data_IF_382308098516
#
_entry.id   IF_382308098516
#
_cell.length_a   1.000
_cell.length_b   1.000
_cell.length_c   1.000
_cell.angle_alpha   90.00
_cell.angle_beta   90.00
_cell.angle_gamma   90.00
#
_symmetry.space_group_name_H-M   'P 1'
#
loop_
_entity.id
_entity.type
_entity.pdbx_description
1 polymer ?
#
# COMPACT_ATOMS: atom_id res chain seq x y z
N UNK A 1 12.92 5.81 -10.09
CA UNK A 1 11.80 5.14 -9.90
C UNK A 1 10.92 6.48 -8.78
N UNK A 2 9.46 6.57 -9.10
CA UNK A 2 8.56 7.17 -7.89
C UNK A 2 8.73 5.97 -6.38
N UNK A 3 8.97 6.51 -5.53
CA UNK A 3 9.01 5.48 -4.45
C UNK A 3 7.72 4.53 -4.05
N UNK A 4 6.63 5.28 -4.77
CA UNK A 4 5.65 5.00 -4.68
C UNK A 4 5.04 3.90 -5.78
N UNK A 5 5.62 3.51 -7.06
CA UNK A 5 5.28 2.82 -8.10
C UNK A 5 5.76 1.74 -8.47
N UNK A 6 5.39 0.49 -8.60
CA UNK A 6 5.93 -0.54 -8.94
C UNK A 6 5.84 -1.02 -9.76
N UNK A 7 6.12 -2.34 -10.86
CA UNK A 7 6.23 -2.88 -11.83
C UNK A 7 6.64 -2.55 -12.65
N UNK A 8 6.89 -3.09 -14.35
CA UNK A 8 5.56 -3.45 -14.80
C UNK A 8 5.10 -4.44 -14.37
N UNK A 9 3.38 -4.92 -14.30
CA UNK A 9 3.19 -6.30 -13.66
C UNK A 9 1.98 -6.83 -14.64
N UNK A 10 2.39 -7.65 -14.83
CA UNK A 10 1.43 -8.56 -15.98
C UNK A 10 -0.07 -8.73 -15.54
N UNK A 11 -0.56 -7.94 -16.58
CA UNK A 11 -1.81 -7.79 -16.34
C UNK A 11 -3.22 -8.83 -17.43
N UNK A 12 -3.85 -9.66 -16.98
CA UNK A 12 -4.50 -10.22 -17.46
C UNK A 12 -5.64 -9.58 -19.08
N UNK A 13 -6.39 -8.14 -18.27
CA UNK A 13 -7.04 -7.53 -19.14
C UNK A 13 -6.39 -6.57 -19.61
N UNK A 14 -5.32 -6.05 -19.29
CA UNK A 14 -4.72 -4.82 -20.17
C UNK A 14 -3.10 -5.37 -21.04
N UNK A 15 -2.78 -6.56 -20.58
CA UNK A 15 -1.63 -6.93 -21.09
C UNK A 15 0.06 -6.37 -20.02
N UNK A 16 -0.39 -5.30 -19.06
CA UNK A 16 0.82 -4.68 -18.45
C UNK A 16 0.05 -3.67 -17.49
N UNK A 17 0.11 -3.80 -16.28
CA UNK A 17 0.17 -2.53 -15.14
C UNK A 17 0.88 -1.83 -14.50
N UNK A 18 0.74 -1.36 -13.77
CA UNK A 18 1.86 -0.01 -12.85
C UNK A 18 1.00 -0.32 -11.13
N UNK A 19 1.77 -0.82 -10.36
CA UNK A 19 1.10 -0.84 -9.18
C UNK A 19 1.27 0.79 -8.35
N UNK A 20 0.39 0.87 -7.40
CA UNK A 20 0.98 1.67 -6.47
C UNK A 20 0.54 1.47 -4.95
N UNK A 21 1.94 1.70 -4.50
CA UNK A 21 1.97 1.64 -2.88
C UNK A 21 2.60 2.81 -2.16
N UNK A 22 0.91 3.07 -1.89
CA UNK A 22 1.10 4.62 -0.89
C UNK A 22 0.46 4.59 0.67
N UNK A 23 0.80 3.07 1.09
CA UNK A 23 0.29 2.84 2.62
C UNK A 23 1.73 2.38 3.27
N UNK A 24 1.68 3.53 4.28
CA UNK A 24 2.95 3.24 5.09
C UNK A 24 3.02 1.52 5.42
N UNK A 25 4.45 0.96 5.79
CA UNK A 25 3.81 -0.53 6.56
C UNK A 25 2.95 -0.79 7.76
N UNK A 26 2.59 -1.89 7.42
CA UNK A 26 1.56 -2.18 8.44
C UNK A 26 0.64 -1.40 8.80
N UNK A 27 -0.10 -0.06 8.40
CA UNK A 27 -1.29 0.65 8.21
C UNK A 27 -2.39 -0.21 8.30
N UNK A 28 -3.02 -0.64 9.51
CA UNK A 28 -4.44 -1.55 9.03
C UNK A 28 -5.02 -0.99 10.52
N UNK A 29 -6.40 -0.97 10.36
CA UNK A 29 -7.31 -1.23 11.33
C UNK A 29 -7.90 -2.49 12.67
N UNK A 30 -6.90 -3.65 12.25
CA UNK A 30 -7.13 -5.03 12.57
C UNK A 30 -5.83 -5.49 13.27
N UNK A 31 -5.99 -6.35 14.22
CA UNK A 31 -4.64 -6.69 15.18
C UNK A 31 -4.57 -8.54 15.23
N UNK A 32 -5.20 -8.82 13.93
CA UNK A 32 -5.20 -10.36 12.91
C UNK A 32 -4.54 -11.62 13.73
N UNK A 33 -4.46 -12.19 14.27
CA UNK A 33 -3.71 -13.59 14.71
C UNK A 33 -2.70 -14.23 13.70
N UNK A 34 -3.18 -14.08 12.20
CA UNK A 34 -3.27 -14.58 11.16
C UNK A 34 -2.51 -13.94 10.03
N UNK A 35 -1.99 -12.56 10.78
CA UNK A 35 -1.41 -12.08 9.69
C UNK A 35 -0.52 -12.45 8.98
N UNK A 36 0.16 -12.24 7.93
CA UNK A 36 1.59 -12.85 7.40
C UNK A 36 2.32 -11.43 6.98
N UNK A 37 2.11 -10.70 7.12
CA UNK A 37 2.74 -9.78 7.59
C UNK A 37 3.20 -9.04 9.10
N UNK A 38 2.58 -10.07 10.00
CA UNK A 38 2.68 -9.82 11.32
C UNK A 38 2.06 -8.89 12.03
N UNK A 39 2.19 -8.23 13.58
CA UNK A 39 1.02 -7.61 14.12
C UNK A 39 1.39 -6.38 14.11
N UNK A 40 0.13 -5.20 14.00
CA UNK A 40 0.02 -4.19 14.03
C UNK A 40 0.21 -3.64 14.82
N UNK A 41 1.13 -2.54 14.94
CA UNK A 41 1.80 -2.04 16.07
C UNK A 41 1.09 -0.72 17.05
N UNK A 42 0.13 -0.23 15.81
CA UNK A 42 -0.29 1.00 16.15
C UNK A 42 -1.68 0.75 15.44
N UNK A 43 -2.64 0.14 15.71
CA UNK A 43 -4.15 -0.08 15.08
C UNK A 43 -5.06 1.29 14.83
N UNK A 44 -5.35 2.09 13.79
CA UNK A 44 -5.95 3.36 13.95
C UNK A 44 -7.11 3.02 13.03
N UNK A 45 -8.50 3.67 13.28
CA UNK A 45 -9.41 3.78 12.37
C UNK A 45 -9.28 5.38 11.92
N UNK A 46 -8.60 5.98 12.63
CA UNK A 46 -8.89 7.48 12.11
C UNK A 46 -8.54 7.40 10.25
N UNK A 47 -8.57 8.16 9.49
CA UNK A 47 -8.60 8.58 8.05
C UNK A 47 -7.63 9.95 8.33
N UNK A 48 -6.65 9.91 7.46
CA UNK A 48 -5.71 10.41 7.32
C UNK A 48 -4.98 10.47 6.17
N UNK A 49 -4.16 11.78 5.37
CA UNK A 49 -3.03 11.33 4.23
C UNK A 49 -1.91 10.78 4.85
N UNK A 50 -1.75 10.19 3.98
CA UNK A 50 -0.16 9.35 4.00
C UNK A 50 0.97 9.15 3.21
N UNK A 51 0.81 9.72 1.80
CA UNK A 51 1.70 10.36 1.25
C UNK A 51 1.00 11.57 0.24
N UNK A 52 2.11 12.65 0.03
CA UNK A 52 0.83 13.39 -0.76
C UNK A 52 1.17 12.91 -2.22
N UNK A 53 0.33 13.66 -3.05
CA UNK A 53 -0.33 13.14 -4.25
C UNK A 53 1.17 13.69 -5.61
N UNK A 54 1.55 14.93 -4.79
CA UNK A 54 2.80 15.03 -6.27
C UNK A 54 3.62 14.58 -5.90
N UNK A 55 3.96 13.60 -4.97
CA UNK A 55 5.25 12.40 -4.79
C UNK A 55 4.92 11.52 -5.51
N UNK A 56 3.50 10.57 -5.90
CA UNK A 56 2.77 10.00 -6.54
C UNK A 56 3.17 10.12 -8.14
N UNK A 57 2.97 11.37 -8.85
CA UNK A 57 2.32 11.86 -10.13
C UNK A 57 3.57 12.33 -10.95
#
# INVERSE_FOLDING_TARGET
MRKAVFGPVPSRRLGLSLGLDVIPLKTCTFNCIYCQIGRTPSPTIERRVYVDPEEVI
#
